data_IF_164845154362
#
_entry.id   IF_164845154362
#
_cell.length_a   1.000
_cell.length_b   1.000
_cell.length_c   1.000
_cell.angle_alpha   90.00
_cell.angle_beta   90.00
_cell.angle_gamma   90.00
#
_symmetry.space_group_name_H-M   'P 1'
#
loop_
_entity.id
_entity.type
_entity.pdbx_description
1 polymer ?
#
# COMPACT_ATOMS: atom_id res chain seq x y z
N UNK A 1 1.97 -20.29 15.07
CA UNK A 1 0.68 -19.38 15.45
C UNK A 1 1.10 -17.98 14.98
N UNK A 2 2.66 -17.49 15.87
CA UNK A 2 2.86 -16.16 14.99
C UNK A 2 2.46 -15.55 13.89
N UNK A 3 2.90 -16.33 12.48
CA UNK A 3 3.54 -16.34 11.39
C UNK A 3 1.50 -15.83 10.59
N UNK A 4 0.80 -16.47 11.34
CA UNK A 4 -0.76 -16.65 11.01
C UNK A 4 -1.54 -14.99 11.81
N UNK A 5 -0.73 -14.41 12.65
CA UNK A 5 -1.17 -13.69 13.51
C UNK A 5 -0.94 -12.50 12.52
N UNK A 6 0.55 -12.15 12.46
CA UNK A 6 0.87 -11.38 11.45
C UNK A 6 0.29 -11.68 10.05
N UNK A 7 0.04 -12.05 9.07
CA UNK A 7 -0.63 -12.49 8.40
C UNK A 7 -2.17 -11.86 8.61
N UNK A 8 -2.79 -12.38 9.55
CA UNK A 8 -4.49 -11.69 10.01
C UNK A 8 -4.18 -10.20 9.89
N UNK A 9 -3.71 -10.10 11.25
CA UNK A 9 -3.90 -8.38 11.46
C UNK A 9 -3.14 -7.81 9.93
N UNK A 10 -2.35 -8.11 8.96
CA UNK A 10 -2.08 -6.86 8.16
C UNK A 10 -3.09 -7.00 6.69
N UNK A 11 -4.01 -8.42 6.76
CA UNK A 11 -5.34 -8.43 6.08
C UNK A 11 -6.46 -7.62 6.43
N UNK A 12 -6.47 -7.36 7.83
CA UNK A 12 -7.50 -6.96 8.32
C UNK A 12 -7.42 -5.25 8.11
N UNK A 13 -6.22 -5.15 8.24
CA UNK A 13 -5.90 -3.86 7.61
C UNK A 13 -6.18 -3.55 6.66
N UNK A 14 -5.62 -4.32 5.46
CA UNK A 14 -6.37 -4.19 4.12
C UNK A 14 -7.91 -3.81 4.29
N UNK A 15 -8.85 -4.95 4.55
CA UNK A 15 -9.97 -5.00 4.65
C UNK A 15 -10.71 -3.46 5.08
N UNK A 16 -9.67 -3.02 6.12
CA UNK A 16 -10.31 -2.02 7.22
C UNK A 16 -10.27 -0.85 6.10
N UNK A 17 -9.20 -0.82 5.20
CA UNK A 17 -8.76 0.80 4.15
C UNK A 17 -9.65 0.25 3.34
N UNK A 18 -10.47 -1.01 2.45
CA UNK A 18 -11.38 -0.84 1.52
C UNK A 18 -12.48 -0.84 1.95
N UNK A 19 -12.90 -0.74 3.37
CA UNK A 19 -14.40 -0.74 4.06
C UNK A 19 -14.37 1.24 4.08
N UNK A 20 -13.41 1.56 4.29
CA UNK A 20 -13.05 2.88 4.75
C UNK A 20 -13.45 3.89 3.30
N UNK A 21 -11.96 3.23 1.93
CA UNK A 21 -12.57 4.04 0.83
C UNK A 21 -13.91 3.47 0.30
N UNK A 22 -14.72 2.43 -0.17
CA UNK A 22 -16.27 2.35 -0.09
C UNK A 22 -16.83 2.87 0.74
N UNK A 23 -16.91 3.14 1.60
CA UNK A 23 -17.75 4.29 2.52
C UNK A 23 -17.82 5.77 2.17
N UNK A 24 -16.81 5.83 2.64
CA UNK A 24 -16.31 7.47 2.40
C UNK A 24 -15.90 8.10 0.66
N UNK A 25 -15.49 7.03 -0.01
CA UNK A 25 -14.52 8.01 -0.72
C UNK A 25 -14.91 7.51 -2.13
N UNK A 26 -15.29 6.81 -2.44
CA UNK A 26 -16.21 5.91 -3.89
C UNK A 26 -16.85 7.11 -4.29
N UNK A 27 -17.03 7.01 -5.80
CA UNK A 27 -18.15 8.16 -6.65
C UNK A 27 -19.42 8.00 -6.00
N UNK A 28 -19.83 9.17 -5.90
CA UNK A 28 -21.22 9.32 -4.76
C UNK A 28 -21.34 9.20 -3.63
N UNK A 29 -20.42 9.52 -3.09
CA UNK A 29 -20.45 9.02 -1.56
C UNK A 29 -19.40 10.61 -0.61
N UNK A 30 -20.03 10.84 0.52
CA UNK A 30 -19.45 12.54 0.90
C UNK A 30 -18.54 13.21 0.62
N UNK A 31 -17.62 12.26 0.94
CA UNK A 31 -16.24 12.62 0.91
C UNK A 31 -15.02 12.23 -0.73
N UNK A 32 -16.08 12.29 -1.87
CA UNK A 32 -15.22 11.78 -2.73
C UNK A 32 -13.84 12.35 -2.72
N UNK A 33 -12.47 11.12 -3.24
CA UNK A 33 -11.11 11.46 -3.42
C UNK A 33 -10.88 10.45 -4.33
N UNK A 34 -10.18 10.89 -5.26
CA UNK A 34 -9.53 10.37 -6.28
C UNK A 34 -8.61 8.60 -6.06
N UNK A 35 -7.68 9.26 -5.60
CA UNK A 35 -6.63 8.38 -5.02
C UNK A 35 -7.15 7.43 -4.41
N UNK A 36 -8.06 7.27 -3.07
CA UNK A 36 -8.13 6.33 -2.44
C UNK A 36 -9.55 5.51 -3.10
N UNK A 37 -10.47 6.05 -4.18
CA UNK A 37 -11.74 5.11 -5.28
C UNK A 37 -10.74 4.23 -6.09
N UNK A 38 -9.75 5.05 -6.77
CA UNK A 38 -9.04 4.21 -7.80
C UNK A 38 -7.83 2.97 -7.26
N UNK A 39 -7.16 3.80 -6.00
CA UNK A 39 -6.15 2.43 -5.66
C UNK A 39 -7.13 1.02 -5.31
N UNK A 40 -8.12 1.35 -4.23
CA UNK A 40 -9.05 0.55 -3.62
C UNK A 40 -9.71 -0.60 -4.80
N UNK A 41 -10.10 -0.18 -6.00
CA UNK A 41 -10.82 -0.59 -7.26
C UNK A 41 -9.71 -1.63 -7.93
N UNK A 42 -8.58 -1.03 -8.61
CA UNK A 42 -7.92 -1.18 -9.18
C UNK A 42 -6.45 -1.69 -8.38
N UNK A 43 -5.53 -1.70 -6.89
CA UNK A 43 -4.41 -2.45 -6.62
C UNK A 43 -4.59 -3.00 -5.21
N UNK A 44 -5.99 -2.71 -4.83
CA UNK A 44 -5.70 -2.36 -3.38
C UNK A 44 -5.67 -4.12 -3.02
N UNK A 45 -6.15 -5.02 -3.94
CA UNK A 45 -5.80 -6.69 -3.70
C UNK A 45 -4.45 -7.04 -3.90
N UNK A 46 -4.19 -6.70 -5.01
CA UNK A 46 -2.53 -7.05 -5.43
C UNK A 46 -1.68 -6.69 -4.22
N UNK A 47 -2.03 -5.29 -3.92
CA UNK A 47 -0.87 -4.81 -2.53
C UNK A 47 -1.16 -5.51 -1.51
N UNK A 48 -2.48 -5.79 -0.86
CA UNK A 48 -2.86 -6.78 0.08
C UNK A 48 -1.87 -8.43 0.33
N UNK A 49 -2.35 -9.10 -1.47
CA UNK A 49 -1.00 -10.38 -1.32
C UNK A 49 0.05 -10.11 -1.46
N UNK A 50 0.53 -9.22 -2.48
CA UNK A 50 1.88 -9.00 -2.09
C UNK A 50 2.44 -8.90 -0.29
N UNK A 51 1.77 -7.86 -0.22
CA UNK A 51 2.43 -7.67 1.25
C UNK A 51 1.96 -8.91 2.71
N UNK A 52 0.55 -9.83 2.37
CA UNK A 52 0.24 -10.32 2.96
C UNK A 52 1.54 -11.67 3.37
N UNK A 53 1.28 -12.64 1.70
CA UNK A 53 2.05 -13.48 1.87
C UNK A 53 3.38 -14.18 2.23
N UNK A 54 4.13 -13.02 1.87
CA UNK A 54 5.65 -12.90 2.84
C UNK A 54 5.05 -13.37 4.69
N UNK A 55 4.53 -12.62 5.24
CA UNK A 55 3.92 -13.05 7.05
C UNK A 55 3.88 -14.71 6.82
N UNK A 56 3.32 -15.54 5.84
CA UNK A 56 3.14 -16.68 6.01
C UNK A 56 4.21 -18.00 5.83
N UNK A 57 5.37 -16.89 5.15
CA UNK A 57 7.20 -17.92 5.13
C UNK A 57 7.66 -17.04 6.49
N UNK A 58 7.06 -15.96 7.41
CA UNK A 58 7.18 -15.76 8.42
C UNK A 58 8.70 -14.68 8.66
N UNK A 59 7.85 -13.65 7.34
CA UNK A 59 8.35 -12.58 7.55
C UNK A 59 7.86 -11.08 8.46
N UNK A 60 8.42 -11.01 9.01
CA UNK A 60 7.96 -10.19 10.05
C UNK A 60 7.73 -8.55 9.77
N UNK A 61 8.71 -7.98 9.33
CA UNK A 61 8.49 -6.59 9.63
C UNK A 61 7.97 -5.98 7.78
N UNK A 62 8.37 -6.55 6.85
CA UNK A 62 7.98 -6.89 5.81
C UNK A 62 6.51 -6.55 5.52
N UNK A 63 5.59 -7.14 5.91
CA UNK A 63 3.91 -7.04 5.26
C UNK A 63 3.51 -5.39 6.32
N UNK A 64 4.33 -5.33 7.58
CA UNK A 64 4.19 -3.86 7.77
C UNK A 64 4.61 -2.50 7.32
N UNK A 65 5.80 -2.86 6.61
CA UNK A 65 6.44 -1.34 5.86
C UNK A 65 5.60 -1.31 4.63
N UNK A 66 5.57 -2.68 3.73
CA UNK A 66 4.86 -2.32 2.85
C UNK A 66 3.05 -2.05 2.74
N UNK A 67 2.54 -2.34 3.88
CA UNK A 67 1.04 -1.80 4.47
C UNK A 67 1.25 0.10 4.69
N UNK A 68 2.44 0.33 5.30
CA UNK A 68 3.15 1.69 5.92
C UNK A 68 2.83 2.64 4.38
N UNK A 69 3.91 1.63 3.42
CA UNK A 69 4.19 2.68 2.51
C UNK A 69 2.76 2.94 1.24
N UNK A 70 1.72 2.19 1.16
CA UNK A 70 0.61 1.93 0.44
C UNK A 70 -0.17 3.16 1.17
N UNK A 71 -0.28 3.59 2.65
CA UNK A 71 -1.08 3.91 3.17
C UNK A 71 -0.69 5.52 2.75
N UNK A 72 0.66 5.84 3.08
CA UNK A 72 1.00 6.61 2.36
C UNK A 72 1.02 7.24 1.13
N UNK A 73 1.55 6.18 0.49
CA UNK A 73 1.31 6.76 -1.05
C UNK A 73 -0.54 7.04 -1.76
N UNK A 74 -1.37 6.72 -0.90
CA UNK A 74 -2.64 7.32 -1.21
C UNK A 74 -2.70 8.22 -0.53
N UNK A 75 -2.11 8.88 0.69
CA UNK A 75 -2.21 10.40 1.06
C UNK A 75 -1.04 11.29 0.10
N UNK A 76 -0.24 10.69 -0.11
CA UNK A 76 0.47 11.45 -1.27
C UNK A 76 -0.27 11.28 -2.60
N UNK A 77 -0.94 10.50 -3.19
CA UNK A 77 -1.35 10.50 -4.29
C UNK A 77 -2.35 11.54 -4.52
N UNK A 78 -3.12 11.79 -3.14
CA UNK A 78 -4.25 12.62 -3.57
C UNK A 78 -3.75 14.18 -2.93
N UNK A 79 -2.86 14.37 -2.35
CA UNK A 79 -2.32 15.49 -2.21
C UNK A 79 -1.69 16.28 -3.07
N UNK A 80 -1.02 15.03 -3.65
CA UNK A 80 -0.03 15.75 -5.45
C UNK A 80 -0.47 15.45 -6.63
N UNK A 81 -1.51 14.64 -6.53
CA UNK A 81 -1.72 13.70 -7.88
C UNK A 81 -2.53 15.06 -8.25
N UNK A 82 -3.57 15.99 -7.49
CA UNK A 82 -4.38 16.89 -8.54
C UNK A 82 -3.42 17.46 -9.32
N UNK A 83 -3.07 17.58 -11.10
CA UNK A 83 -2.44 18.58 -11.99
C UNK A 83 -3.29 19.24 -12.39
N UNK A 84 -3.89 20.80 -12.36
CA UNK A 84 -4.33 21.59 -13.14
C UNK A 84 -4.24 21.74 -15.16
N UNK A 85 -4.25 20.52 -15.17
CA UNK A 85 -4.61 20.23 -16.82
C UNK A 85 -5.76 20.64 -17.43
N UNK A 86 -6.03 21.81 -18.22
CA UNK A 86 -7.05 22.10 -18.74
C UNK A 86 -7.09 21.57 -19.64
N UNK A 87 -7.52 20.21 -19.81
CA UNK A 87 -7.61 19.43 -21.52
C UNK A 87 -8.60 19.77 -21.90
N UNK A 88 -8.51 20.28 -22.89
CA UNK A 88 -8.99 20.62 -24.60
C UNK A 88 -10.13 21.71 -24.42
N UNK A 89 -10.24 22.48 -25.01
CA UNK A 89 -11.35 24.33 -24.84
C UNK A 89 -12.70 23.20 -24.95
N UNK A 90 -13.28 22.40 -25.57
CA UNK A 90 -14.27 21.67 -26.00
C UNK A 90 -14.78 20.38 -24.77
N UNK A 91 -13.73 19.86 -24.19
CA UNK A 91 -13.87 19.57 -22.49
C UNK A 91 -14.64 19.74 -21.68
N UNK A 92 -15.62 19.58 -20.99
CA UNK A 92 -15.80 19.81 -19.40
C UNK A 92 -14.32 19.92 -18.53
N UNK A 93 -13.80 20.64 -18.14
CA UNK A 93 -12.59 20.69 -17.48
C UNK A 93 -12.50 19.30 -16.19
N UNK A 94 -11.68 18.48 -16.80
CA UNK A 94 -11.67 17.15 -15.78
C UNK A 94 -10.26 17.17 -15.28
N UNK A 95 -10.15 17.91 -13.92
CA UNK A 95 -8.80 17.91 -13.12
C UNK A 95 -8.31 15.92 -13.53
N UNK A 96 -6.77 15.99 -13.98
CA UNK A 96 -6.36 15.07 -14.79
C UNK A 96 -5.91 15.07 -13.51
N UNK A 97 -6.00 13.78 -12.82
CA UNK A 97 -5.44 13.42 -11.23
C UNK A 97 -4.60 11.83 -11.41
N UNK A 98 -3.02 12.23 -11.42
CA UNK A 98 -2.32 11.30 -11.55
C UNK A 98 -1.85 10.41 -10.20
N UNK A 99 -2.76 10.79 -8.91
CA UNK A 99 -2.42 10.16 -7.40
C UNK A 99 -2.13 8.62 -7.72
N UNK A 100 -2.70 7.86 -8.67
CA UNK A 100 -2.35 6.45 -8.74
C UNK A 100 -0.82 6.19 -9.23
N UNK A 101 0.18 7.16 -9.58
CA UNK A 101 1.19 7.58 -10.17
C UNK A 101 2.26 7.38 -8.89
N UNK A 102 1.78 8.28 -7.63
CA UNK A 102 2.43 8.38 -6.27
C UNK A 102 2.49 7.20 -5.34
N UNK A 103 0.79 6.47 -5.35
CA UNK A 103 0.67 5.25 -4.94
C UNK A 103 1.20 4.15 -5.46
N UNK A 104 1.84 3.74 -6.56
CA UNK A 104 2.30 2.58 -7.10
C UNK A 104 3.97 3.05 -7.26
N UNK A 105 4.36 4.06 -7.10
CA UNK A 105 5.19 4.52 -6.67
C UNK A 105 5.98 4.48 -5.55
N UNK A 106 5.29 4.98 -4.84
CA UNK A 106 5.55 4.79 -3.33
C UNK A 106 5.40 3.41 -2.97
N UNK A 107 4.72 2.84 -2.56
CA UNK A 107 4.27 1.49 -2.93
C UNK A 107 5.25 0.59 -2.99
N UNK A 108 5.88 0.26 -4.46
CA UNK A 108 7.00 -0.12 -5.56
C UNK A 108 8.92 -0.06 -3.79
N UNK A 109 9.06 1.65 -3.86
CA UNK A 109 9.70 1.60 -2.83
C UNK A 109 9.47 0.91 -1.96
N UNK A 110 8.52 0.68 -1.19
CA UNK A 110 8.27 0.24 0.39
C UNK A 110 8.33 -1.13 0.56
N UNK A 111 8.09 -1.56 -0.81
CA UNK A 111 8.52 -3.43 -1.12
C UNK A 111 9.86 -3.41 -1.21
N UNK A 112 10.70 -2.67 -1.87
CA UNK A 112 12.42 -2.48 -1.98
C UNK A 112 12.86 -2.65 -0.37
N UNK A 113 12.35 -1.51 0.36
CA UNK A 113 12.61 -1.37 1.46
C UNK A 113 12.65 -2.10 2.63
N UNK A 114 11.27 -2.64 2.14
CA UNK A 114 10.89 -3.79 3.16
C UNK A 114 11.64 -4.83 2.92
N UNK A 115 11.88 -5.30 1.72
CA UNK A 115 12.77 -6.16 1.35
C UNK A 115 13.74 -6.58 1.80
N UNK A 116 14.58 -5.36 1.89
CA UNK A 116 16.05 -4.86 1.74
C UNK A 116 16.35 -4.86 3.82
N UNK A 117 15.31 -4.64 4.41
CA UNK A 117 15.00 -4.38 6.04
C UNK A 117 15.07 -6.01 6.47
N UNK A 118 14.20 -6.59 5.61
CA UNK A 118 13.78 -7.90 6.13
C UNK A 118 14.75 -9.04 6.17
N UNK A 119 15.63 -9.01 4.69
CA UNK A 119 16.79 -9.47 4.67
C UNK A 119 18.05 -9.47 5.60
N UNK A 120 18.82 -7.99 5.89
CA UNK A 120 19.50 -7.47 6.59
C UNK A 120 19.23 -7.78 7.98
N UNK A 121 18.04 -8.10 8.43
CA UNK A 121 17.73 -8.25 9.85
C UNK A 121 17.94 -9.89 9.93
N UNK A 122 17.46 -10.91 9.05
CA UNK A 122 17.46 -12.34 9.14
C UNK A 122 19.03 -12.83 9.22
N UNK A 123 19.82 -12.04 8.36
CA UNK A 123 21.25 -12.12 8.06
C UNK A 123 21.95 -11.66 9.67
N UNK A 124 21.67 -10.93 10.23
CA UNK A 124 22.10 -9.93 11.94
C UNK A 124 21.54 -11.46 12.88
N UNK A 125 20.31 -11.96 12.62
CA UNK A 125 19.73 -13.22 13.60
C UNK A 125 20.50 -14.70 13.22
N UNK A 126 20.78 -14.79 12.22
CA UNK A 126 21.98 -15.86 11.84
C UNK A 126 23.62 -15.75 12.55
N UNK A 127 23.80 -14.71 12.11
CA UNK A 127 25.00 -14.41 12.79
C UNK A 127 25.03 -13.99 14.53
N UNK A 128 24.24 -13.91 14.85
CA UNK A 128 24.17 -13.70 16.42
C UNK A 128 24.17 -15.13 17.15
N UNK A 129 23.47 -16.00 16.57
CA UNK A 129 22.67 -17.23 16.93
C UNK A 129 23.06 -18.49 16.11
N UNK A 130 25.26 -18.58 15.49
CA UNK A 130 25.35 -19.73 15.15
C UNK A 130 25.11 -20.75 15.71
N UNK A 131 23.95 -21.42 15.11
CA UNK A 131 23.39 -22.71 15.42
C UNK A 131 24.64 -24.04 15.20
N UNK A 132 26.05 -24.04 15.85
CA UNK A 132 27.12 -24.70 15.76
C UNK A 132 26.63 -26.39 15.62
N UNK A 133 26.84 -26.71 13.95
CA UNK A 133 26.89 -28.11 13.59
C UNK A 133 27.83 -29.04 14.74
#
# INVERSE_FOLDING_TARGET
MKKFLHFGIVASVYIFIYVICRQFFFIGKPYHLYTPDWTAKNILLIAAIISTAPALIGWKRYPYITVGFYSFGIVLGELFGSQMVVMDHNLPPMPYHYGFAWCIGTYAIGCVIGLMIEKITRSRSVKEDPKWI
#
